data_IF_578713712300
#
_entry.id   IF_578713712300
#
_cell.length_a   1.000
_cell.length_b   1.000
_cell.length_c   1.000
_cell.angle_alpha   90.00
_cell.angle_beta   90.00
_cell.angle_gamma   90.00
#
_symmetry.space_group_name_H-M   'P 1'
#
loop_
_entity.id
_entity.type
_entity.pdbx_description
1 polymer ?
#
# COMPACT_ATOMS: atom_id res chain seq x y z
N UNK A 1 -46.25 -4.51 47.68
CA UNK A 1 -45.32 -3.25 47.88
C UNK A 1 -44.00 -3.81 48.66
N UNK A 2 -43.23 -4.39 47.51
CA UNK A 2 -42.43 -3.64 46.31
C UNK A 2 -41.53 -3.81 45.45
N UNK A 3 -41.88 -3.50 43.71
CA UNK A 3 -41.37 -3.95 42.78
C UNK A 3 -40.05 -2.79 42.66
N UNK A 4 -38.98 -3.70 41.94
CA UNK A 4 -37.39 -2.94 41.42
C UNK A 4 -36.16 -2.91 42.26
N UNK A 5 -35.84 -3.66 41.97
CA UNK A 5 -34.18 -3.68 42.16
C UNK A 5 -33.29 -4.36 40.85
N UNK A 6 -34.55 -4.77 39.79
CA UNK A 6 -33.37 -4.76 38.04
C UNK A 6 -33.07 -3.88 37.60
N UNK A 7 -33.41 -2.63 38.04
CA UNK A 7 -33.29 -1.39 36.77
C UNK A 7 -32.11 -0.83 36.78
N UNK A 8 -30.92 -0.91 37.32
CA UNK A 8 -29.83 -0.14 37.29
C UNK A 8 -28.54 -0.82 36.75
N UNK A 9 -27.85 -1.95 37.45
CA UNK A 9 -27.14 -2.71 36.40
C UNK A 9 -27.30 -3.53 35.29
N UNK A 10 -28.73 -3.69 34.62
CA UNK A 10 -28.80 -3.66 33.07
C UNK A 10 -28.40 -2.29 32.48
N UNK A 11 -28.76 -1.26 33.01
CA UNK A 11 -28.80 0.19 32.36
C UNK A 11 -26.97 0.37 32.15
N UNK A 12 -26.24 0.01 33.60
CA UNK A 12 -25.01 0.43 33.18
C UNK A 12 -23.90 -0.25 32.10
N UNK A 13 -24.96 -2.14 32.23
CA UNK A 13 -24.14 -2.83 31.16
C UNK A 13 -24.27 -2.38 30.15
N UNK A 14 -25.34 -1.73 29.26
CA UNK A 14 -26.15 -1.48 28.10
C UNK A 14 -24.99 -0.08 27.84
N UNK A 15 -25.02 0.81 28.77
CA UNK A 15 -23.70 1.72 28.65
C UNK A 15 -22.30 1.57 28.34
N UNK A 16 -21.88 0.44 28.86
CA UNK A 16 -20.70 0.08 29.01
C UNK A 16 -20.45 -0.86 27.13
N UNK A 17 -21.32 -1.15 26.50
CA UNK A 17 -21.09 -1.32 25.14
C UNK A 17 -21.97 -0.51 24.04
N UNK A 18 -22.14 0.83 24.54
CA UNK A 18 -22.17 1.83 23.63
C UNK A 18 -21.05 1.98 23.68
N UNK A 19 -20.35 2.00 24.15
CA UNK A 19 -18.44 2.72 24.26
C UNK A 19 -17.33 1.65 23.25
N UNK A 20 -18.14 0.38 22.49
CA UNK A 20 -17.54 -0.12 22.00
C UNK A 20 -17.40 -0.03 20.54
N UNK A 21 -17.84 1.03 20.28
CA UNK A 21 -18.12 1.80 19.11
C UNK A 21 -16.80 2.22 18.76
N UNK A 22 -15.78 1.04 18.39
CA UNK A 22 -14.28 1.62 18.35
C UNK A 22 -14.20 3.16 16.81
N UNK A 23 -13.79 3.63 17.22
CA UNK A 23 -13.43 5.53 16.74
C UNK A 23 -12.78 4.54 14.71
N UNK A 24 -13.02 3.98 14.12
CA UNK A 24 -12.84 3.85 13.11
C UNK A 24 -12.09 4.94 12.13
N UNK A 25 -10.98 4.84 11.47
CA UNK A 25 -10.39 6.34 11.08
C UNK A 25 -11.08 6.64 9.69
N UNK A 26 -11.29 7.95 9.42
CA UNK A 26 -11.42 8.26 8.15
C UNK A 26 -11.50 7.78 7.35
N UNK A 27 -12.17 7.38 6.26
CA UNK A 27 -11.71 6.79 5.12
C UNK A 27 -10.89 4.78 5.48
N UNK A 28 -11.15 4.82 6.28
CA UNK A 28 -10.90 3.25 6.81
C UNK A 28 -11.82 2.09 6.08
N UNK A 29 -13.04 2.48 6.26
CA UNK A 29 -14.11 1.63 5.51
C UNK A 29 -13.67 1.66 4.32
N UNK A 30 -14.08 2.63 3.32
CA UNK A 30 -13.66 2.63 1.90
C UNK A 30 -12.53 1.95 1.72
N UNK A 31 -11.22 2.46 2.63
CA UNK A 31 -10.45 1.35 2.38
C UNK A 31 -10.28 -0.16 2.21
N UNK A 32 -10.65 -0.45 3.11
CA UNK A 32 -11.32 -2.18 3.23
C UNK A 32 -11.87 -2.26 2.09
N UNK A 33 -12.88 -1.97 1.81
CA UNK A 33 -13.87 -2.20 0.80
C UNK A 33 -12.57 -2.11 -0.86
N UNK A 34 -11.94 -1.23 -0.73
CA UNK A 34 -10.97 -1.28 -2.28
C UNK A 34 -10.08 -2.17 -2.09
N UNK A 35 -9.65 -2.88 -1.12
CA UNK A 35 -8.75 -4.15 -0.46
C UNK A 35 -9.49 -5.21 -0.92
N UNK A 36 -10.65 -5.50 -0.72
CA UNK A 36 -11.95 -6.56 -1.41
C UNK A 36 -12.11 -6.32 -2.64
N UNK A 37 -12.13 -5.26 -3.46
CA UNK A 37 -12.19 -5.11 -4.99
C UNK A 37 -11.12 -5.53 -5.55
N UNK A 38 -9.98 -4.73 -4.85
CA UNK A 38 -8.26 -5.44 -5.35
C UNK A 38 -8.35 -7.07 -5.69
N UNK A 39 -8.60 -7.40 -4.22
CA UNK A 39 -8.72 -9.16 -4.28
C UNK A 39 -9.36 -10.15 -5.22
N UNK A 40 -10.71 -9.13 -5.72
CA UNK A 40 -11.55 -9.70 -6.49
C UNK A 40 -11.26 -9.37 -8.19
N UNK A 41 -9.82 -8.65 -7.87
CA UNK A 41 -9.67 -8.39 -9.22
C UNK A 41 -10.61 -7.12 -10.32
N UNK A 42 -11.42 -6.58 -9.23
CA UNK A 42 -12.12 -5.47 -9.82
C UNK A 42 -11.41 -3.94 -9.67
N UNK A 43 -10.49 -3.82 -10.41
CA UNK A 43 -9.77 -2.72 -10.71
C UNK A 43 -10.12 -1.61 -10.46
N UNK A 44 -11.27 -0.86 -11.27
CA UNK A 44 -12.07 0.19 -11.55
C UNK A 44 -12.79 0.63 -9.89
N UNK A 45 -13.01 -0.93 -9.71
CA UNK A 45 -13.87 -0.31 -8.10
C UNK A 45 -13.00 -0.03 -7.17
N UNK A 46 -11.92 -0.83 -7.40
CA UNK A 46 -10.57 -0.43 -5.73
C UNK A 46 -10.22 0.64 -5.84
N UNK A 47 -10.16 1.57 -7.30
CA UNK A 47 -9.37 2.82 -7.49
C UNK A 47 -10.40 3.74 -7.35
N UNK A 48 -11.64 3.39 -7.12
CA UNK A 48 -12.75 4.37 -6.98
C UNK A 48 -13.09 4.49 -5.35
N UNK A 49 -12.45 3.07 -4.98
CA UNK A 49 -12.80 3.24 -3.20
C UNK A 49 -11.57 3.57 -2.38
N UNK A 50 -10.42 3.74 -2.90
CA UNK A 50 -9.24 4.23 -2.61
C UNK A 50 -8.99 5.78 -3.11
N UNK A 51 -10.01 6.00 -3.61
CA UNK A 51 -10.28 7.64 -3.58
C UNK A 51 -10.91 8.53 -3.20
N UNK A 52 -12.06 7.46 -2.53
CA UNK A 52 -13.40 8.10 -1.63
C UNK A 52 -12.08 8.06 -0.28
N UNK A 53 -11.56 6.90 0.03
CA UNK A 53 -10.99 7.01 1.23
C UNK A 53 -9.86 8.14 1.46
N UNK A 54 -9.52 8.55 0.09
CA UNK A 54 -8.35 9.44 0.58
C UNK A 54 -9.19 11.07 0.32
N UNK A 55 -10.55 10.84 -0.39
CA UNK A 55 -11.22 12.14 -0.13
C UNK A 55 -11.82 12.25 1.23
N UNK A 56 -11.89 11.47 2.18
CA UNK A 56 -12.01 11.70 3.64
C UNK A 56 -11.12 11.49 4.22
N UNK A 57 -9.80 11.10 3.98
CA UNK A 57 -8.20 11.50 4.80
C UNK A 57 -7.64 11.39 3.58
N UNK A 58 -6.76 12.42 2.83
CA UNK A 58 -5.24 12.62 2.48
C UNK A 58 -4.53 12.25 2.69
N UNK A 59 -4.55 11.94 4.38
CA UNK A 59 -3.05 11.68 4.93
C UNK A 59 -2.90 9.82 4.90
N UNK A 60 -4.23 8.86 4.16
CA UNK A 60 -3.61 7.66 4.53
C UNK A 60 -3.13 6.80 3.60
N UNK A 61 -1.70 6.82 4.02
CA UNK A 61 -1.12 6.38 3.18
C UNK A 61 -0.84 4.83 2.73
N UNK A 62 -1.62 3.86 3.50
CA UNK A 62 -1.66 2.96 2.62
C UNK A 62 -3.01 2.92 1.54
N UNK A 63 -3.63 4.15 1.54
CA UNK A 63 -4.65 4.08 0.22
C UNK A 63 -3.75 4.36 -0.86
N UNK A 64 -2.87 5.80 -0.35
CA UNK A 64 -1.88 5.78 -1.44
C UNK A 64 -1.02 4.93 -1.99
N UNK A 65 -0.49 4.00 -1.57
CA UNK A 65 0.31 2.42 -2.07
C UNK A 65 -0.98 2.09 -2.61
N UNK A 66 -2.00 1.36 -2.16
CA UNK A 66 -2.81 0.44 -2.95
C UNK A 66 -3.59 1.08 -4.10
N UNK A 67 -3.58 2.70 -4.14
CA UNK A 67 -4.49 3.53 -5.92
C UNK A 67 -2.66 3.24 -6.63
N UNK A 68 -1.62 3.60 -6.04
CA UNK A 68 0.03 3.50 -6.97
C UNK A 68 -0.12 1.69 -7.16
N UNK A 69 -0.56 1.19 -6.69
CA UNK A 69 -0.48 -0.61 -7.30
C UNK A 69 -2.13 -0.64 -7.94
N UNK A 70 -3.05 0.04 -8.00
CA UNK A 70 -4.08 0.01 -9.61
C UNK A 70 -3.47 0.98 -10.31
N UNK A 71 -3.24 1.48 -10.63
CA UNK A 71 -2.18 2.38 -11.50
C UNK A 71 -1.40 1.99 -12.13
N UNK A 72 -0.57 1.01 -11.15
CA UNK A 72 0.82 -0.27 -11.54
C UNK A 72 -0.21 -1.34 -12.51
N UNK A 73 -1.31 -1.70 -12.41
CA UNK A 73 -1.79 -2.62 -13.03
C UNK A 73 -2.50 -2.37 -14.09
N UNK A 74 -2.81 -1.25 -14.19
CA UNK A 74 -3.33 -0.21 -15.47
C UNK A 74 -2.39 -0.03 -16.41
N UNK A 75 -1.01 -0.09 -16.41
CA UNK A 75 0.19 0.63 -16.60
C UNK A 75 -0.17 2.01 -16.62
N UNK A 76 -0.39 2.82 -16.11
CA UNK A 76 -0.03 4.19 -15.46
C UNK A 76 0.76 4.14 -14.81
N UNK A 77 2.25 4.18 -15.18
CA UNK A 77 3.20 4.37 -15.05
C UNK A 77 3.45 5.79 -13.78
N UNK A 78 3.12 6.90 -14.24
CA UNK A 78 3.37 8.22 -13.73
C UNK A 78 2.23 8.38 -13.00
N UNK A 79 0.92 8.30 -12.72
CA UNK A 79 0.44 8.02 -11.80
C UNK A 79 0.60 6.98 -10.93
N UNK A 80 1.29 6.10 -11.11
CA UNK A 80 1.56 5.15 -9.68
C UNK A 80 2.65 5.44 -9.30
N UNK A 81 3.26 5.73 -9.75
CA UNK A 81 4.54 6.54 -9.44
C UNK A 81 4.67 7.69 -8.47
N UNK A 82 3.52 8.73 -8.92
CA UNK A 82 2.83 9.75 -8.06
C UNK A 82 2.40 9.60 -6.67
N UNK A 83 1.58 8.43 -7.04
CA UNK A 83 0.65 8.17 -5.69
C UNK A 83 1.66 6.90 -4.39
N UNK A 84 2.25 6.02 -5.20
CA UNK A 84 3.35 5.85 -4.54
C UNK A 84 4.07 6.16 -3.72
N UNK A 85 4.70 7.40 -4.33
CA UNK A 85 5.68 7.98 -3.71
C UNK A 85 5.41 8.78 -2.59
N UNK A 86 3.84 9.38 -2.26
CA UNK A 86 3.15 10.08 -2.12
C UNK A 86 2.69 9.29 -0.72
N UNK A 87 2.40 7.88 -0.78
CA UNK A 87 2.41 7.21 0.12
C UNK A 87 3.52 6.68 1.02
N UNK A 88 4.58 6.33 0.39
CA UNK A 88 6.17 6.32 1.15
C UNK A 88 6.50 7.13 2.58
N UNK A 89 5.96 8.71 1.44
CA UNK A 89 6.39 9.64 2.33
C UNK A 89 5.80 9.78 3.86
N UNK A 90 4.08 9.44 3.72
CA UNK A 90 3.23 8.99 4.33
C UNK A 90 3.45 8.28 5.55
N UNK A 91 4.29 7.08 4.92
CA UNK A 91 3.76 5.87 6.08
C UNK A 91 5.34 6.25 6.78
N UNK A 92 6.83 6.38 5.95
CA UNK A 92 8.05 6.34 6.54
C UNK A 92 7.61 8.24 7.77
N UNK A 93 6.86 8.56 7.63
CA UNK A 93 6.54 9.86 8.44
C UNK A 93 5.49 10.02 9.86
N UNK A 94 4.63 8.75 9.07
CA UNK A 94 3.66 8.60 10.80
C UNK A 94 4.08 7.72 11.79
N UNK A 95 4.46 6.98 10.92
CA UNK A 95 4.89 5.04 10.95
C UNK A 95 4.13 4.63 11.83
N UNK A 96 2.93 5.03 11.57
CA UNK A 96 1.71 4.05 11.83
C UNK A 96 0.98 3.32 10.82
N UNK A 97 -0.16 2.34 10.99
CA UNK A 97 -0.93 1.79 9.68
C UNK A 97 -2.03 1.47 10.63
N UNK A 98 -3.02 1.57 9.41
CA UNK A 98 -4.53 1.60 9.76
C UNK A 98 -4.45 0.05 9.33
N UNK A 99 -3.49 -0.81 8.80
CA UNK A 99 -4.09 -2.58 8.24
C UNK A 99 -3.55 -2.80 9.67
N UNK A 100 -4.84 -3.87 9.93
CA UNK A 100 -4.79 -4.61 11.37
C UNK A 100 -3.58 -6.03 10.95
N UNK A 101 -2.52 -6.33 11.63
CA UNK A 101 -1.25 -7.24 11.37
C UNK A 101 -0.47 -7.04 10.60
N UNK A 102 -0.44 -5.59 10.22
CA UNK A 102 0.72 -5.23 8.79
C UNK A 102 1.04 -4.10 9.90
N UNK A 103 2.80 -3.80 9.42
CA UNK A 103 3.85 -2.44 10.18
C UNK A 103 3.77 -1.80 9.39
N UNK A 104 3.96 -0.49 9.69
CA UNK A 104 4.38 0.35 8.68
C UNK A 104 6.05 0.08 7.82
N UNK A 105 6.52 -0.66 7.99
CA UNK A 105 7.74 -1.36 7.69
C UNK A 105 7.37 -2.31 6.45
N UNK A 106 6.52 -2.89 7.07
CA UNK A 106 5.70 -4.08 5.25
C UNK A 106 5.02 -3.06 4.03
N UNK A 107 4.26 -1.79 4.57
CA UNK A 107 3.87 -0.97 3.68
C UNK A 107 4.83 -0.38 2.94
N UNK A 108 5.81 0.29 3.53
CA UNK A 108 6.86 1.22 2.87
C UNK A 108 7.49 0.02 1.90
N UNK A 109 7.71 -0.76 2.38
CA UNK A 109 8.29 -2.25 1.38
C UNK A 109 7.92 -2.69 0.28
N UNK A 110 6.32 -2.71 0.70
CA UNK A 110 5.44 -2.82 -0.66
C UNK A 110 5.17 -1.65 -1.16
N UNK A 111 5.54 -0.53 -1.33
CA UNK A 111 5.80 1.03 -1.75
C UNK A 111 7.10 0.85 -2.52
N UNK A 112 8.01 0.61 -1.71
CA UNK A 112 9.44 0.38 -2.70
C UNK A 112 8.97 -0.66 -3.34
N UNK A 113 8.68 -1.71 -3.53
CA UNK A 113 8.41 -3.05 -4.81
C UNK A 113 7.58 -2.16 -6.15
N UNK A 114 6.56 -1.61 -5.47
CA UNK A 114 5.68 -0.69 -6.67
C UNK A 114 6.68 0.27 -7.11
N UNK A 115 7.80 1.08 -6.89
CA UNK A 115 8.30 1.86 -7.70
C UNK A 115 9.61 1.21 -7.93
N UNK A 116 9.94 0.25 -7.63
CA UNK A 116 11.04 -1.06 -8.63
C UNK A 116 10.21 -1.02 -9.70
N UNK A 117 9.06 -1.87 -9.50
CA UNK A 117 8.54 -2.06 -11.04
C UNK A 117 8.26 -1.08 -11.82
N UNK A 118 7.65 -0.01 -11.23
CA UNK A 118 8.11 1.20 -12.49
C UNK A 118 9.30 1.56 -13.03
N UNK A 119 10.11 1.92 -11.97
CA UNK A 119 11.93 1.66 -12.70
C UNK A 119 12.40 0.65 -13.73
N UNK A 120 11.76 -0.29 -13.21
CA UNK A 120 12.25 -1.31 -14.00
C UNK A 120 12.05 -1.64 -15.45
N UNK A 121 10.56 -1.19 -15.27
CA UNK A 121 9.81 -0.75 -17.28
C UNK A 121 10.43 0.08 -17.80
N UNK A 122 10.71 1.34 -17.30
CA UNK A 122 11.61 2.16 -17.77
C UNK A 122 12.95 1.46 -18.02
N UNK A 123 14.04 0.40 -17.74
CA UNK A 123 14.82 -0.13 -17.87
C UNK A 123 14.77 -0.58 -19.22
N UNK A 124 13.37 -1.42 -19.11
CA UNK A 124 13.05 -2.19 -20.51
C UNK A 124 12.71 -1.65 -21.32
N UNK A 125 11.91 -0.31 -21.29
CA UNK A 125 12.00 0.43 -22.61
C UNK A 125 12.57 1.17 -23.20
N UNK A 126 14.26 1.76 -22.10
CA UNK A 126 15.64 2.18 -22.51
C UNK A 126 16.13 1.25 -23.34
N UNK A 127 16.19 0.05 -22.82
CA UNK A 127 16.97 -1.39 -23.51
C UNK A 127 16.20 -1.74 -25.41
N UNK A 128 14.62 -1.19 -24.99
CA UNK A 128 13.98 -0.91 -26.72
C UNK A 128 14.48 -0.20 -27.70
N UNK A 129 14.85 0.87 -26.96
CA UNK A 129 15.02 1.88 -27.40
C UNK A 129 16.69 2.30 -27.86
N UNK A 130 17.10 1.16 -27.91
CA UNK A 130 18.53 1.78 -27.49
C UNK A 130 19.59 2.53 -26.65
N UNK A 131 19.19 2.76 -25.62
CA UNK A 131 19.26 4.07 -24.51
C UNK A 131 20.45 3.40 -23.37
N UNK A 132 21.58 3.08 -23.97
CA UNK A 132 22.33 2.08 -22.83
C UNK A 132 22.23 2.90 -21.74
N UNK A 133 22.78 4.31 -21.50
CA UNK A 133 23.21 4.51 -20.37
C UNK A 133 21.85 4.68 -19.60
N UNK A 134 21.00 5.14 -20.01
CA UNK A 134 19.39 5.42 -18.91
C UNK A 134 18.70 4.04 -18.62
N UNK A 135 19.17 2.73 -19.51
CA UNK A 135 18.89 1.60 -19.21
C UNK A 135 19.73 1.17 -17.86
N UNK A 136 21.20 1.16 -17.73
CA UNK A 136 21.69 1.23 -16.73
C UNK A 136 21.25 1.90 -15.53
N UNK A 137 20.89 3.19 -15.64
CA UNK A 137 20.73 3.78 -14.17
C UNK A 137 19.19 3.32 -13.84
N UNK A 138 18.13 2.86 -14.41
CA UNK A 138 17.23 2.36 -14.49
C UNK A 138 17.52 1.06 -13.58
N UNK A 139 18.37 0.31 -14.55
CA UNK A 139 19.23 -1.54 -13.50
C UNK A 139 19.34 -0.82 -12.07
N UNK A 140 20.00 0.35 -11.69
CA UNK A 140 20.68 0.67 -10.69
C UNK A 140 19.69 1.05 -9.68
N UNK A 141 18.60 2.11 -10.19
CA UNK A 141 18.13 2.77 -9.24
C UNK A 141 16.88 1.29 -9.28
N UNK A 142 16.42 0.40 -9.48
CA UNK A 142 15.39 -0.73 -9.83
C UNK A 142 15.81 -1.58 -8.53
N UNK A 143 17.49 -1.99 -8.40
CA UNK A 143 17.68 -2.64 -7.56
C UNK A 143 18.03 -1.94 -6.23
N UNK A 144 18.34 -0.92 -6.09
CA UNK A 144 18.67 0.26 -5.06
C UNK A 144 17.14 0.36 -4.52
N UNK A 145 15.66 0.03 -5.05
CA UNK A 145 14.33 0.14 -4.23
C UNK A 145 13.88 -1.09 -3.67
N UNK A 146 14.55 -2.14 -4.41
CA UNK A 146 14.20 -3.73 -3.80
C UNK A 146 15.39 -3.67 -2.44
N UNK A 147 16.52 -3.23 -2.91
CA UNK A 147 17.35 -3.68 -1.78
C UNK A 147 16.59 -2.64 -0.34
N UNK A 148 16.46 -1.28 -0.46
CA UNK A 148 15.21 -0.79 0.23
C UNK A 148 14.49 -1.59 1.29
N UNK A 149 13.34 -1.66 0.19
CA UNK A 149 12.89 -2.79 0.72
C UNK A 149 12.90 -3.90 1.52
N UNK A 150 13.85 -4.43 1.47
CA UNK A 150 14.31 -5.67 2.00
C UNK A 150 15.31 -5.87 3.14
N UNK A 151 15.75 -4.37 3.67
CA UNK A 151 16.30 -3.89 4.44
C UNK A 151 14.82 -3.64 5.74
N UNK A 152 14.03 -3.49 5.12
CA UNK A 152 12.71 -3.13 6.08
C UNK A 152 12.27 -4.20 6.51
N UNK A 153 12.12 -5.26 5.33
CA UNK A 153 11.74 -6.63 5.49
C UNK A 153 12.18 -7.71 4.61
N UNK A 154 13.25 -8.18 5.64
CA UNK A 154 14.26 -9.24 4.69
C UNK A 154 13.56 -10.48 3.91
N UNK A 155 12.66 -10.89 4.86
CA UNK A 155 11.90 -11.81 4.09
C UNK A 155 10.82 -12.18 3.54
N UNK A 156 10.60 -10.94 2.80
CA UNK A 156 9.64 -10.56 1.65
C UNK A 156 9.82 -11.24 0.87
N UNK A 157 9.09 -12.09 0.42
CA UNK A 157 8.93 -13.55 -0.74
C UNK A 157 8.90 -12.52 -2.14
N UNK A 158 8.04 -11.99 -2.07
CA UNK A 158 7.79 -11.16 -3.33
C UNK A 158 8.84 -10.05 -3.71
N UNK A 159 10.05 -9.51 -2.90
CA UNK A 159 10.44 -8.71 -3.94
C UNK A 159 11.64 -9.20 -3.52
N UNK A 160 12.23 -10.37 -2.94
CA UNK A 160 13.28 -11.39 -3.49
C UNK A 160 13.44 -12.25 -4.63
N UNK A 161 11.76 -12.50 -5.24
CA UNK A 161 11.69 -12.76 -6.37
C UNK A 161 11.95 -11.89 -7.05
N UNK A 162 11.10 -10.46 -7.52
CA UNK A 162 11.41 -9.73 -8.08
C UNK A 162 13.04 -9.40 -8.08
N UNK A 163 13.80 -9.48 -6.81
CA UNK A 163 15.45 -8.94 -7.20
C UNK A 163 16.05 -9.83 -7.71
N UNK A 164 15.96 -11.28 -7.66
CA UNK A 164 16.38 -12.53 -8.69
C UNK A 164 16.10 -12.25 -9.58
N UNK A 165 14.92 -12.25 -10.50
CA UNK A 165 14.44 -11.33 -11.80
C UNK A 165 15.33 -10.53 -12.04
N UNK A 166 15.00 -9.48 -11.54
CA UNK A 166 16.09 -8.29 -12.29
C UNK A 166 17.40 -8.54 -12.50
N UNK A 167 17.73 -9.16 -11.45
CA UNK A 167 19.81 -9.82 -11.69
C UNK A 167 19.62 -10.61 -12.51
N UNK A 168 18.84 -11.29 -12.74
CA UNK A 168 18.78 -12.36 -13.90
C UNK A 168 19.23 -11.49 -15.29
N UNK A 169 18.01 -10.86 -15.41
CA UNK A 169 17.61 -9.63 -16.23
C UNK A 169 18.63 -9.11 -17.26
N UNK A 170 19.69 -8.58 -15.91
CA UNK A 170 20.63 -8.00 -16.28
C UNK A 170 21.85 -8.58 -16.79
N UNK A 171 22.03 -9.85 -16.24
CA UNK A 171 22.77 -10.61 -16.69
C UNK A 171 23.18 -11.47 -17.54
N UNK A 172 21.62 -11.33 -18.15
CA UNK A 172 21.68 -11.70 -20.05
C UNK A 172 21.17 -11.07 -20.50
N UNK A 173 21.77 -9.49 -20.86
CA UNK A 173 22.26 -8.57 -21.77
C UNK A 173 23.44 -8.45 -22.55
#
# INVERSE_FOLDING_TARGET
MKFRHFSQSVLFLILVIAVLSGCTHPGEDEFNKGIEAQRNNELELAKELFQTALNKDASLAEAHINLGYVYLREKNYDKAWEETAVGLEKIKKSRETIVMGQSWQDQAALAYNNLAKIVFEKAVQAKKAGLTAEQKRHQEHTVSLLNQALELVPDLEMTQKNLAYVQRWIKEQ
#
